data_IF_566789968612
#
_entry.id   IF_566789968612
#
_cell.length_a   1.000
_cell.length_b   1.000
_cell.length_c   1.000
_cell.angle_alpha   90.00
_cell.angle_beta   90.00
_cell.angle_gamma   90.00
#
_symmetry.space_group_name_H-M   'P 1'
#
loop_
_entity.id
_entity.type
_entity.pdbx_description
1 polymer ?
#
# COMPACT_ATOMS: atom_id res chain seq x y z
N UNK A 1 -52.07 15.25 9.69
CA UNK A 1 -50.50 16.09 9.59
C UNK A 1 -49.44 15.49 10.43
N UNK A 2 -48.90 14.25 9.66
CA UNK A 2 -47.81 13.36 10.85
C UNK A 2 -47.02 12.69 9.61
N UNK A 3 -46.77 13.25 8.73
CA UNK A 3 -46.08 12.25 7.70
C UNK A 3 -44.73 12.60 7.78
N UNK A 4 -43.76 13.45 8.40
CA UNK A 4 -42.37 14.01 8.14
C UNK A 4 -41.88 13.36 9.18
N UNK A 5 -41.84 12.70 10.31
CA UNK A 5 -41.38 12.55 11.56
C UNK A 5 -41.12 10.47 10.57
N UNK A 6 -41.58 10.11 10.16
CA UNK A 6 -41.53 9.00 9.57
C UNK A 6 -40.43 8.27 8.37
N UNK A 7 -40.34 9.58 7.63
CA UNK A 7 -39.30 9.91 6.65
C UNK A 7 -38.32 10.10 7.10
N UNK A 8 -37.61 11.45 7.85
CA UNK A 8 -36.45 11.81 8.79
C UNK A 8 -35.73 10.50 8.97
N UNK A 9 -36.93 9.95 10.09
CA UNK A 9 -35.84 8.45 11.14
C UNK A 9 -35.74 7.38 10.16
N UNK A 10 -36.38 7.42 9.03
CA UNK A 10 -35.93 6.50 7.86
C UNK A 10 -34.75 6.92 6.81
N UNK A 11 -34.94 8.21 6.88
CA UNK A 11 -32.86 8.94 5.78
C UNK A 11 -31.84 8.94 6.89
N UNK A 12 -32.37 8.98 8.54
CA UNK A 12 -31.43 9.57 9.06
C UNK A 12 -30.79 7.31 9.52
N UNK A 13 -31.30 6.88 9.47
CA UNK A 13 -31.47 5.62 9.83
C UNK A 13 -30.21 4.71 8.65
N UNK A 14 -30.82 4.75 7.06
CA UNK A 14 -30.06 4.85 5.79
C UNK A 14 -28.47 5.27 5.75
N UNK A 15 -28.98 6.75 6.01
CA UNK A 15 -27.76 7.12 6.34
C UNK A 15 -26.14 7.04 7.50
N UNK A 16 -27.00 6.27 8.52
CA UNK A 16 -26.17 5.21 9.44
C UNK A 16 -25.51 4.54 8.95
N UNK A 17 -26.54 3.39 8.65
CA UNK A 17 -26.17 2.24 8.04
C UNK A 17 -25.08 2.41 6.46
N UNK A 18 -25.50 3.37 5.75
CA UNK A 18 -24.85 3.91 4.58
C UNK A 18 -22.60 3.92 5.34
N UNK A 19 -23.03 4.51 6.32
CA UNK A 19 -21.54 5.04 7.29
C UNK A 19 -20.94 3.80 7.56
N UNK A 20 -21.82 3.24 8.45
CA UNK A 20 -20.81 2.34 9.15
C UNK A 20 -20.81 1.10 8.47
N UNK A 21 -21.96 0.68 7.24
CA UNK A 21 -21.00 -0.51 5.56
C UNK A 21 -19.62 0.53 5.02
N UNK A 22 -20.01 1.74 4.80
CA UNK A 22 -18.43 2.31 4.00
C UNK A 22 -17.15 2.29 5.15
N UNK A 23 -17.47 2.55 6.56
CA UNK A 23 -16.50 2.04 8.06
C UNK A 23 -16.29 1.02 7.71
N UNK A 24 -16.94 -0.16 7.87
CA UNK A 24 -16.78 -1.42 7.76
C UNK A 24 -15.87 -2.26 6.17
N UNK A 25 -15.95 -1.48 5.26
CA UNK A 25 -15.68 -1.80 3.96
C UNK A 25 -13.84 -1.08 4.10
N UNK A 26 -13.88 0.37 4.61
CA UNK A 26 -12.84 0.69 4.74
C UNK A 26 -11.69 0.16 5.66
N UNK A 27 -12.29 -0.42 6.60
CA UNK A 27 -11.22 -1.29 7.95
C UNK A 27 -11.12 -2.71 7.23
N UNK A 28 -12.21 -3.25 6.41
CA UNK A 28 -11.97 -4.54 5.71
C UNK A 28 -10.56 -4.39 4.57
N UNK A 29 -10.60 -3.35 3.77
CA UNK A 29 -9.32 -2.88 2.91
C UNK A 29 -8.38 -2.79 3.45
N UNK A 30 -7.99 -2.48 4.95
CA UNK A 30 -6.95 -1.87 5.66
C UNK A 30 -6.13 -2.89 6.14
N UNK A 31 -7.29 -3.99 6.47
CA UNK A 31 -6.98 -5.28 6.98
C UNK A 31 -6.46 -6.21 5.82
N UNK A 32 -6.81 -6.46 4.81
CA UNK A 32 -6.52 -6.95 3.50
C UNK A 32 -4.97 -6.74 3.06
N UNK A 33 -4.65 -5.45 3.24
CA UNK A 33 -3.26 -4.35 2.99
C UNK A 33 -2.30 -5.06 4.02
N UNK A 34 -2.71 -4.78 5.12
CA UNK A 34 -1.71 -5.16 6.30
C UNK A 34 -1.28 -6.17 6.03
N UNK A 35 -2.54 -7.60 5.82
CA UNK A 35 -2.23 -8.43 6.20
C UNK A 35 -1.36 -9.01 4.98
N UNK A 36 -1.43 -8.44 4.33
CA UNK A 36 -0.87 -9.08 2.25
C UNK A 36 0.44 -8.39 2.62
N UNK A 37 0.49 -7.02 3.06
CA UNK A 37 1.85 -6.42 3.59
C UNK A 37 2.59 -7.36 4.71
N UNK A 38 2.11 -7.96 5.49
CA UNK A 38 3.49 -9.02 6.20
C UNK A 38 3.41 -10.32 5.66
N UNK A 39 2.53 -10.67 5.24
CA UNK A 39 3.28 -11.63 4.34
C UNK A 39 3.61 -11.71 3.13
N UNK A 40 3.86 -10.41 2.39
CA UNK A 40 4.88 -9.70 1.35
C UNK A 40 6.27 -9.77 2.11
N UNK A 41 6.07 -9.30 3.46
CA UNK A 41 7.54 -9.15 4.09
C UNK A 41 7.71 -10.00 4.90
N UNK A 42 7.39 -11.32 5.59
CA UNK A 42 7.90 -12.66 5.80
C UNK A 42 8.62 -13.28 4.48
N UNK A 43 7.85 -13.03 3.38
CA UNK A 43 8.42 -13.95 2.04
C UNK A 43 9.62 -13.07 1.99
N UNK A 44 9.59 -11.90 1.67
CA UNK A 44 10.91 -10.90 1.44
C UNK A 44 11.71 -10.92 2.04
N UNK A 45 11.71 -11.50 3.34
CA UNK A 45 12.69 -11.30 4.50
C UNK A 45 13.15 -13.12 4.38
N UNK A 46 12.43 -13.94 3.84
CA UNK A 46 13.17 -15.56 4.04
C UNK A 46 14.03 -15.49 2.76
N UNK A 47 13.60 -14.43 1.68
CA UNK A 47 14.17 -14.34 -0.05
C UNK A 47 15.64 -13.46 0.46
N UNK A 48 15.53 -12.85 1.12
CA UNK A 48 16.91 -11.83 1.75
C UNK A 48 17.64 -12.88 2.45
N UNK A 49 17.08 -13.62 3.49
CA UNK A 49 17.83 -14.34 3.91
C UNK A 49 18.57 -15.68 3.40
N UNK A 50 17.91 -16.02 2.71
CA UNK A 50 18.29 -17.13 1.62
C UNK A 50 19.41 -16.55 1.01
N UNK A 51 19.02 -15.44 0.08
CA UNK A 51 20.15 -14.51 -0.46
C UNK A 51 21.42 -14.51 0.70
N UNK A 52 21.24 -13.84 1.42
CA UNK A 52 22.37 -13.96 2.21
C UNK A 52 23.40 -15.16 3.16
N UNK A 53 22.16 -16.42 2.67
CA UNK A 53 22.93 -17.59 2.88
C UNK A 53 23.82 -17.96 1.30
N UNK A 54 23.72 -17.31 0.50
CA UNK A 54 24.39 -17.83 -0.88
C UNK A 54 22.98 -19.20 -1.49
N UNK A 55 22.37 -19.40 -0.99
CA UNK A 55 21.45 -20.22 -1.14
C UNK A 55 20.30 -19.51 -2.17
N UNK A 56 19.78 -20.51 -3.25
CA UNK A 56 19.09 -20.24 -3.75
C UNK A 56 17.36 -19.34 -3.78
N UNK A 57 17.05 -18.22 -3.99
CA UNK A 57 16.01 -17.39 -3.31
C UNK A 57 15.10 -17.49 -3.46
N UNK A 58 15.04 -18.08 -4.81
CA UNK A 58 13.37 -18.97 -5.34
C UNK A 58 12.71 -19.91 -4.83
N UNK A 59 13.36 -20.97 -3.76
CA UNK A 59 13.37 -21.60 -2.70
C UNK A 59 13.07 -21.17 -1.38
N UNK A 60 12.77 -20.09 -1.29
CA UNK A 60 12.41 -19.43 -0.32
C UNK A 60 10.86 -19.42 0.11
N UNK A 61 10.42 -20.30 1.03
CA UNK A 61 9.35 -20.47 1.74
C UNK A 61 8.86 -19.16 2.29
N UNK A 62 7.67 -19.25 2.47
CA UNK A 62 6.67 -18.07 3.49
C UNK A 62 6.91 -17.93 4.37
N UNK A 63 7.83 -19.65 5.22
CA UNK A 63 8.02 -19.62 6.23
C UNK A 63 9.22 -19.49 6.93
N UNK A 64 10.54 -19.32 5.72
CA UNK A 64 11.83 -20.06 5.88
C UNK A 64 11.99 -18.80 6.72
N UNK A 65 12.07 -17.74 6.77
CA UNK A 65 12.58 -17.08 7.85
C UNK A 65 11.91 -17.37 9.13
N UNK A 66 11.14 -17.63 9.74
CA UNK A 66 10.55 -17.80 10.91
C UNK A 66 11.24 -19.44 11.43
N UNK A 67 11.72 -20.15 10.08
CA UNK A 67 11.73 -21.88 10.81
C UNK A 67 13.26 -21.19 11.10
N UNK A 68 14.02 -20.11 10.39
CA UNK A 68 15.02 -20.29 10.55
C UNK A 68 15.50 -19.44 12.19
N UNK A 69 14.56 -18.57 12.17
CA UNK A 69 14.29 -17.60 13.81
C UNK A 69 13.99 -18.66 14.58
N UNK A 70 13.26 -19.29 14.57
CA UNK A 70 13.02 -20.42 15.70
C UNK A 70 14.56 -21.29 15.75
N UNK A 71 15.43 -21.69 14.60
CA UNK A 71 16.30 -23.23 14.96
C UNK A 71 17.38 -21.95 15.14
N UNK A 72 17.34 -20.86 14.90
CA UNK A 72 18.17 -19.48 16.23
C UNK A 72 17.99 -19.15 17.47
N UNK A 73 16.79 -19.28 17.71
CA UNK A 73 16.13 -19.33 18.95
C UNK A 73 16.56 -20.72 20.33
N UNK A 74 16.34 -21.71 19.30
CA UNK A 74 16.75 -23.17 19.70
C UNK A 74 18.11 -23.56 19.75
N UNK A 75 19.35 -22.74 19.28
CA UNK A 75 20.80 -22.46 19.37
C UNK A 75 21.35 -23.46 18.75
N UNK A 76 20.89 -24.11 17.32
CA UNK A 76 20.67 -24.69 16.18
C UNK A 76 21.38 -23.77 14.88
N UNK A 77 21.64 -22.13 14.99
CA UNK A 77 21.98 -21.45 14.04
C UNK A 77 23.06 -20.52 15.16
N UNK A 78 24.26 -20.90 15.60
CA UNK A 78 25.35 -19.75 15.76
C UNK A 78 25.68 -18.57 15.11
N UNK A 79 25.38 -17.01 15.54
CA UNK A 79 25.78 -16.12 15.22
C UNK A 79 24.39 -15.69 13.99
N UNK A 80 23.68 -16.27 13.81
CA UNK A 80 22.53 -16.33 12.30
C UNK A 80 21.88 -14.96 12.79
N UNK A 81 22.13 -14.46 13.85
CA UNK A 81 20.80 -13.84 14.54
C UNK A 81 20.85 -12.18 13.62
N UNK A 82 21.94 -11.89 13.40
CA UNK A 82 22.41 -10.75 12.14
C UNK A 82 22.10 -10.40 11.22
N UNK A 83 21.83 -11.58 10.22
CA UNK A 83 21.29 -11.75 9.10
C UNK A 83 19.56 -12.11 8.82
N UNK A 84 19.78 -12.54 10.41
CA UNK A 84 18.08 -12.70 10.31
C UNK A 84 17.14 -11.35 10.71
N UNK A 85 17.64 -11.06 11.66
CA UNK A 85 17.63 -9.26 11.78
C UNK A 85 17.50 -8.09 10.65
N UNK A 86 18.62 -8.32 9.51
CA UNK A 86 18.83 -7.76 8.68
C UNK A 86 17.95 -7.92 7.24
N UNK A 87 17.82 -9.71 7.37
CA UNK A 87 16.83 -10.00 6.28
C UNK A 87 15.01 -9.27 6.62
N UNK A 88 14.92 -9.31 8.11
CA UNK A 88 13.14 -8.97 8.50
C UNK A 88 13.43 -7.27 7.92
N UNK A 89 14.50 -6.78 8.39
CA UNK A 89 14.50 -5.11 7.98
C UNK A 89 14.15 -5.26 6.71
N UNK A 90 14.79 -5.50 5.63
CA UNK A 90 14.81 -5.19 4.07
C UNK A 90 13.82 -5.66 3.93
N UNK A 91 13.18 -6.68 4.18
CA UNK A 91 11.96 -7.15 3.70
C UNK A 91 10.61 -6.43 4.41
N UNK A 92 10.43 -6.22 5.28
CA UNK A 92 9.29 -4.89 5.70
C UNK A 92 10.19 -3.49 5.05
N UNK A 93 11.54 -2.99 5.10
CA UNK A 93 11.46 -1.83 4.26
C UNK A 93 11.10 -2.11 2.74
N UNK A 94 11.50 -2.84 2.18
CA UNK A 94 10.41 -3.20 0.80
C UNK A 94 9.30 -3.45 0.64
N UNK A 95 8.60 -4.23 1.47
CA UNK A 95 7.21 -4.62 1.26
C UNK A 95 6.38 -3.26 2.09
N UNK A 96 6.85 -2.45 2.31
CA UNK A 96 6.19 -1.35 3.34
C UNK A 96 6.83 0.51 2.60
N UNK A 97 7.95 0.39 2.04
CA UNK A 97 8.77 1.18 2.13
C UNK A 97 8.44 2.11 0.79
N UNK A 98 8.46 0.67 -0.44
CA UNK A 98 8.46 0.52 -1.59
C UNK A 98 6.64 1.56 -2.24
N UNK A 99 5.97 0.27 -1.71
CA UNK A 99 4.43 1.38 -2.08
C UNK A 99 4.43 2.78 -1.55
N UNK A 100 4.63 2.53 -0.35
CA UNK A 100 4.75 4.34 0.42
C UNK A 100 5.42 5.31 -0.55
N UNK A 101 6.55 4.87 -1.40
CA UNK A 101 7.45 5.75 -1.64
C UNK A 101 6.58 5.74 -3.19
N UNK A 102 6.18 4.93 -3.81
CA UNK A 102 5.24 4.83 -4.84
C UNK A 102 4.19 5.21 -4.91
N UNK A 103 3.21 5.70 -3.77
CA UNK A 103 2.35 6.63 -3.22
C UNK A 103 2.54 8.16 -3.27
N UNK A 104 3.97 8.14 -2.89
CA UNK A 104 4.50 9.42 -2.73
C UNK A 104 4.66 10.47 -4.12
N UNK A 105 5.53 9.36 -4.94
CA UNK A 105 5.77 10.20 -6.29
C UNK A 105 4.81 10.04 -7.58
N UNK A 106 3.72 9.00 -6.82
CA UNK A 106 1.91 9.79 -7.91
C UNK A 106 1.54 11.10 -7.21
N UNK A 107 1.24 11.47 -5.73
CA UNK A 107 0.96 11.85 -5.74
C UNK A 107 1.55 13.48 -6.08
N UNK A 108 2.81 13.48 -6.04
CA UNK A 108 3.86 14.12 -6.49
C UNK A 108 3.42 14.66 -7.88
N UNK A 109 3.80 13.89 -8.51
CA UNK A 109 3.48 13.78 -9.91
C UNK A 109 1.78 14.22 -10.48
N UNK A 110 0.49 14.05 -9.75
CA UNK A 110 -0.46 14.53 -9.63
C UNK A 110 -0.55 16.06 -9.45
N UNK A 111 0.37 16.39 -8.24
CA UNK A 111 0.49 17.92 -8.32
C UNK A 111 0.84 18.49 -9.05
N UNK A 112 1.99 18.70 -9.40
CA UNK A 112 2.97 19.44 -10.93
C UNK A 112 2.11 18.89 -12.29
N UNK A 113 1.21 18.26 -12.24
CA UNK A 113 0.23 18.26 -13.57
C UNK A 113 -0.86 19.62 -13.02
N UNK A 114 -0.95 20.95 -12.53
CA UNK A 114 -1.41 21.75 -12.63
C UNK A 114 -0.64 22.68 -13.78
N UNK A 115 -0.99 22.34 -15.12
CA UNK A 115 -0.72 23.18 -16.12
C UNK A 115 -0.36 24.77 -15.50
N UNK A 116 0.61 25.11 -16.10
CA UNK A 116 1.69 26.11 -15.38
C UNK A 116 0.93 27.49 -16.15
N UNK A 117 -0.01 28.46 -15.22
CA UNK A 117 -0.73 29.24 -15.40
C UNK A 117 -1.37 29.74 -16.34
N UNK A 118 -2.41 29.55 -16.26
CA UNK A 118 -4.07 30.09 -17.35
C UNK A 118 -3.59 29.58 -18.87
N UNK A 119 -2.84 28.42 -18.95
CA UNK A 119 -2.61 27.64 -20.45
C UNK A 119 -4.14 26.83 -20.51
N UNK A 120 -5.45 27.62 -20.80
CA UNK A 120 -5.93 26.64 -21.46
C UNK A 120 -5.52 26.22 -22.68
N UNK A 121 -6.57 25.19 -23.28
CA UNK A 121 -5.89 24.95 -25.07
C UNK A 121 -6.63 26.40 -25.65
N UNK A 122 -6.14 26.63 -26.84
CA UNK A 122 -5.88 28.18 -27.71
C UNK A 122 -7.44 27.85 -28.08
N UNK A 123 -8.37 29.08 -28.28
CA UNK A 123 -9.48 28.62 -28.51
C UNK A 123 -9.66 28.95 -30.39
N UNK A 124 -10.22 28.83 -31.43
CA UNK A 124 -10.33 28.59 -33.05
C UNK A 124 -9.72 29.88 -33.13
N UNK A 125 -10.34 30.91 -32.41
CA UNK A 125 -10.27 32.86 -32.92
C UNK A 125 -9.12 32.46 -32.48
N UNK A 126 -8.17 32.40 -31.33
CA UNK A 126 -7.01 32.66 -30.52
C UNK A 126 -6.00 31.87 -31.93
N UNK A 127 -6.30 30.95 -32.14
CA UNK A 127 -5.45 30.14 -33.15
C UNK A 127 -5.51 31.01 -34.53
N UNK A 128 -6.25 30.95 -34.97
CA UNK A 128 -6.75 32.15 -36.55
C UNK A 128 -6.30 33.54 -36.28
N UNK A 129 -6.07 34.17 -35.29
CA UNK A 129 -5.81 35.33 -34.63
C UNK A 129 -3.79 35.32 -34.77
N UNK A 130 -3.49 34.21 -34.30
CA UNK A 130 -2.43 33.55 -34.60
C UNK A 130 -1.10 33.27 -35.73
N UNK A 131 -2.79 33.41 -37.09
CA UNK A 131 -2.28 32.75 -38.41
C UNK A 131 -1.76 31.31 -38.62
N UNK A 132 -2.30 30.41 -37.50
CA UNK A 132 -1.83 29.05 -37.38
C UNK A 132 -3.04 28.07 -38.22
N UNK A 133 -3.76 29.15 -38.62
CA UNK A 133 -5.17 28.73 -39.70
C UNK A 133 -5.44 29.40 -40.70
#
# INVERSE_FOLDING_TARGET
MNTNHRSLTHVEAADTVAHHARTALVTLVILVVVTGALVASLWLASFFLYASLRLNPFHAELWGWRDALLAWHDGRMPHGGRRLAGAALLGLLVAVGGPLMGLYTLREHSGRRRVYGSARFASEAEIRAAGLL
#
